data_IF_286038958171
#
_entry.id   IF_286038958171
#
_cell.length_a   1.000
_cell.length_b   1.000
_cell.length_c   1.000
_cell.angle_alpha   90.00
_cell.angle_beta   90.00
_cell.angle_gamma   90.00
#
_symmetry.space_group_name_H-M   'P 1'
#
loop_
_entity.id
_entity.type
_entity.pdbx_description
1 polymer ?
#
# COMPACT_ATOMS: atom_id res chain seq x y z
N UNK A 1 12.84 5.65 12.91
CA UNK A 1 11.90 6.41 11.81
C UNK A 1 11.02 5.04 11.38
N UNK A 2 9.48 4.83 10.98
CA UNK A 2 9.29 3.73 10.68
C UNK A 2 9.11 4.23 9.21
N UNK A 3 8.71 3.54 7.91
CA UNK A 3 8.71 3.62 6.36
C UNK A 3 8.58 2.79 5.99
N UNK A 4 7.41 3.08 5.20
CA UNK A 4 6.81 2.09 4.20
C UNK A 4 5.76 2.65 3.13
N UNK A 5 5.83 1.96 2.22
CA UNK A 5 4.61 2.00 1.43
C UNK A 5 3.23 1.82 1.83
N UNK A 6 2.09 1.92 1.05
CA UNK A 6 0.55 1.83 1.12
C UNK A 6 0.00 1.58 0.29
N UNK A 7 -0.62 0.47 -0.08
CA UNK A 7 -2.00 0.62 -1.09
C UNK A 7 -3.13 0.45 -0.10
N UNK A 8 -4.04 1.29 -0.72
CA UNK A 8 -5.43 1.61 -0.36
C UNK A 8 -6.32 1.20 -1.49
N UNK A 9 -7.53 0.35 -1.07
CA UNK A 9 -8.37 0.22 -2.23
C UNK A 9 -9.61 0.48 -2.28
N UNK A 10 -10.70 0.59 -2.76
CA UNK A 10 -12.21 0.78 -3.36
C UNK A 10 -13.10 -0.52 -2.52
N UNK A 11 -12.38 -1.95 -2.49
CA UNK A 11 -13.37 -2.77 -2.24
C UNK A 11 -12.17 -3.58 -1.53
N UNK A 12 -12.62 -4.63 -0.68
CA UNK A 12 -11.96 -5.65 0.12
C UNK A 12 -11.41 -6.69 -0.64
N UNK A 13 -12.67 -7.48 -1.69
CA UNK A 13 -11.99 -8.19 -2.61
C UNK A 13 -10.77 -7.66 -3.63
N UNK A 14 -10.10 -6.60 -3.54
CA UNK A 14 -9.23 -5.88 -4.32
C UNK A 14 -7.96 -6.11 -3.42
N UNK A 15 -8.43 -5.38 -2.08
CA UNK A 15 -7.11 -5.80 -1.13
C UNK A 15 -6.76 -7.02 -0.83
N UNK A 16 -7.99 -8.22 -0.39
CA UNK A 16 -7.31 -9.53 -0.68
C UNK A 16 -6.81 -10.05 -1.28
N UNK A 17 -7.29 -9.81 -3.02
CA UNK A 17 -6.23 -10.01 -4.09
C UNK A 17 -4.85 -9.34 -4.46
N UNK A 18 -4.55 -8.25 -4.36
CA UNK A 18 -3.50 -7.67 -3.96
C UNK A 18 -2.41 -8.09 -3.29
N UNK A 19 -2.83 -8.68 -1.91
CA UNK A 19 -2.40 -9.50 -0.98
C UNK A 19 -1.96 -10.88 -1.05
N UNK A 20 -2.90 -11.47 -2.14
CA UNK A 20 -2.36 -12.63 -2.35
C UNK A 20 -1.01 -12.70 -3.58
N UNK A 21 -1.27 -11.79 -4.30
CA UNK A 21 -0.27 -11.41 -5.74
C UNK A 21 1.05 -10.85 -5.35
N UNK A 22 1.11 -10.14 -4.17
CA UNK A 22 2.09 -9.95 -3.39
C UNK A 22 3.04 -10.51 -2.36
N UNK A 23 2.14 -11.61 -2.36
CA UNK A 23 3.60 -12.54 -1.56
C UNK A 23 4.33 -12.82 -1.53
N UNK A 24 4.98 -13.15 -2.53
CA UNK A 24 6.76 -13.33 -3.12
C UNK A 24 7.39 -11.87 -2.15
N UNK A 25 6.62 -10.97 -2.40
CA UNK A 25 7.28 -9.55 -1.74
C UNK A 25 6.87 -9.42 -0.20
N UNK A 26 6.48 -10.01 0.45
CA UNK A 26 6.11 -10.28 2.11
C UNK A 26 5.46 -9.22 2.47
N UNK A 27 4.69 -8.83 1.64
CA UNK A 27 3.60 -7.66 2.31
C UNK A 27 2.86 -8.03 3.19
N UNK A 28 2.15 -7.10 3.99
CA UNK A 28 1.74 -7.22 5.40
C UNK A 28 0.06 -6.75 5.21
N UNK A 29 -1.13 -7.38 5.37
CA UNK A 29 -2.61 -6.98 5.82
C UNK A 29 -2.28 -6.05 6.78
N UNK A 30 -2.89 -4.77 6.54
CA UNK A 30 -3.19 -3.72 8.04
C UNK A 30 -4.37 -3.10 8.36
N UNK A 31 -4.83 -2.38 9.19
CA UNK A 31 -5.83 -1.40 8.62
C UNK A 31 -5.45 -0.07 8.18
N UNK A 32 -6.58 0.36 7.73
CA UNK A 32 -6.39 1.57 7.01
C UNK A 32 -5.74 3.00 8.28
N UNK A 33 -4.99 3.63 8.06
CA UNK A 33 -4.42 4.53 9.05
C UNK A 33 -5.25 5.52 9.01
N UNK A 34 -5.63 6.28 10.13
CA UNK A 34 -6.33 7.06 10.38
C UNK A 34 -6.31 8.62 9.37
N UNK A 35 -4.88 8.65 9.35
CA UNK A 35 -4.44 9.84 8.25
C UNK A 35 -5.03 9.82 6.68
N UNK A 36 -5.36 8.75 6.45
CA UNK A 36 -6.05 8.38 5.01
C UNK A 36 -7.67 7.92 5.14
N UNK A 37 -7.97 8.80 4.15
CA UNK A 37 -9.05 8.07 3.68
C UNK A 37 -9.52 7.00 2.84
N UNK A 38 -10.17 5.84 2.81
CA UNK A 38 -10.44 4.98 1.79
C UNK A 38 -11.35 4.14 1.88
N UNK A 39 -12.11 3.72 1.10
CA UNK A 39 -13.39 3.08 1.19
C UNK A 39 -13.44 1.30 1.86
N UNK A 40 -12.43 0.82 1.64
CA UNK A 40 -12.23 -0.22 2.42
C UNK A 40 -11.20 0.18 3.41
N UNK A 41 -11.33 -0.71 4.66
CA UNK A 41 -10.77 -0.72 5.95
C UNK A 41 -9.58 -1.26 5.60
N UNK A 42 -9.42 -1.70 5.06
CA UNK A 42 -8.04 -3.10 4.67
C UNK A 42 -6.75 -2.32 3.48
N UNK A 43 -5.71 -2.28 3.89
CA UNK A 43 -5.03 -1.55 3.17
C UNK A 43 -3.54 -3.06 3.58
N UNK A 44 -2.75 -2.63 2.49
CA UNK A 44 -1.72 -3.56 2.00
C UNK A 44 -0.41 -2.63 2.57
N UNK A 45 0.42 -3.16 2.71
CA UNK A 45 1.98 -2.45 3.85
C UNK A 45 2.94 -3.07 3.01
N UNK A 46 3.94 -2.65 2.37
CA UNK A 46 5.09 -2.59 1.69
C UNK A 46 6.26 -2.42 2.14
N UNK A 47 7.30 -2.99 2.38
CA UNK A 47 8.37 -2.68 3.05
C UNK A 47 8.88 -1.61 2.12
N UNK A 48 9.84 -0.98 2.47
CA UNK A 48 10.55 0.09 1.05
C UNK A 48 11.55 -0.86 0.67
N UNK A 49 12.37 -1.99 1.36
CA UNK A 49 13.15 -2.70 0.32
C UNK A 49 12.70 -3.95 -0.32
N UNK A 50 11.28 -3.66 -0.28
CA UNK A 50 10.26 -5.12 -1.49
C UNK A 50 9.52 -3.47 -2.39
N UNK A 51 10.19 -2.61 -1.87
CA UNK A 51 9.00 -1.81 -3.46
C UNK A 51 9.15 -1.69 -4.87
N UNK A 52 10.61 -2.00 -5.38
CA UNK A 52 10.61 -1.98 -7.12
C UNK A 52 9.70 -3.64 -6.67
N UNK A 53 9.85 -4.77 -6.63
CA UNK A 53 9.43 -6.02 -5.94
C UNK A 53 8.19 -6.28 -5.96
N UNK A 54 7.62 -5.53 -4.98
CA UNK A 54 6.24 -5.24 -5.40
C UNK A 54 5.73 -4.88 -6.75
N UNK A 55 5.69 -3.33 -7.02
CA UNK A 55 5.45 -2.57 -8.08
C UNK A 55 5.93 -3.44 -9.39
N UNK A 56 6.86 -4.13 -9.87
CA UNK A 56 6.87 -5.12 -11.06
C UNK A 56 5.69 -6.08 -10.64
N UNK A 57 5.64 -7.01 -9.77
CA UNK A 57 4.95 -7.71 -9.68
C UNK A 57 3.13 -7.41 -9.78
N UNK A 58 2.74 -6.38 -8.96
CA UNK A 58 1.88 -5.40 -9.63
C UNK A 58 1.43 -5.08 -11.00
N UNK A 59 2.43 -4.48 -11.59
CA UNK A 59 2.64 -4.44 -12.57
C UNK A 59 2.41 -5.22 -13.66
N UNK A 60 3.11 -6.37 -13.66
CA UNK A 60 2.42 -7.43 -14.88
C UNK A 60 1.48 -8.38 -14.29
N UNK A 61 1.01 -8.17 -12.95
CA UNK A 61 0.01 -9.38 -12.81
C UNK A 61 -1.43 -8.56 -12.49
N UNK A 62 -1.65 -7.53 -11.50
CA UNK A 62 -2.56 -6.71 -10.67
C UNK A 62 -3.36 -6.65 -12.32
N UNK A 63 -5.08 -6.69 -12.42
CA UNK A 63 -6.05 -6.47 -13.07
C UNK A 63 -6.48 -5.15 -12.80
N UNK A 64 -6.24 -4.50 -11.54
CA UNK A 64 -6.74 -3.15 -11.08
C UNK A 64 -6.73 -2.14 -11.91
N UNK A 65 -7.57 -1.23 -11.83
CA UNK A 65 -7.24 0.06 -12.72
C UNK A 65 -6.77 1.20 -11.49
N UNK A 66 -6.38 2.10 -12.01
CA UNK A 66 -5.82 3.35 -11.26
C UNK A 66 -7.04 3.83 -10.60
N UNK A 67 -8.49 3.21 -10.61
CA UNK A 67 -9.71 3.73 -10.23
C UNK A 67 -9.30 3.08 -8.93
N UNK A 68 -9.31 1.64 -8.47
CA UNK A 68 -9.48 0.66 -7.93
C UNK A 68 -8.24 0.69 -6.20
N UNK A 69 -7.17 1.52 -6.48
CA UNK A 69 -6.66 1.64 -5.42
C UNK A 69 -5.76 2.82 -5.17
N UNK A 70 -5.64 2.90 -4.47
CA UNK A 70 -3.76 4.67 -4.36
C UNK A 70 -3.24 3.67 -3.40
N UNK A 71 -1.64 4.61 -3.93
CA UNK A 71 -0.16 4.60 -3.53
C UNK A 71 0.02 5.45 -2.77
N UNK A 72 0.93 5.13 -1.34
CA UNK A 72 1.39 6.21 -0.70
C UNK A 72 2.82 5.46 -0.26
N UNK A 73 2.99 6.55 -0.07
CA UNK A 73 4.88 6.98 0.59
C UNK A 73 4.09 7.37 2.13
N UNK A 74 4.17 6.44 3.40
CA UNK A 74 4.45 6.39 4.82
C UNK A 74 6.10 7.09 5.53
N UNK A 75 6.35 7.97 6.12
CA UNK A 75 7.57 8.70 6.92
C UNK A 75 6.88 8.78 8.44
N UNK A 76 7.21 7.82 9.40
CA UNK A 76 6.28 8.17 10.86
C UNK A 76 7.51 8.31 12.01
N UNK A 77 7.97 9.65 12.33
CA UNK A 77 8.70 9.87 13.44
C UNK A 77 8.44 9.29 14.77
N UNK A 78 8.98 7.82 15.20
CA UNK A 78 8.54 7.32 16.49
C UNK A 78 8.70 8.59 17.60
N UNK A 79 9.58 9.52 17.63
CA UNK A 79 9.89 10.02 19.03
C UNK A 79 8.85 11.31 19.17
N UNK A 80 8.60 12.06 17.76
CA UNK A 80 7.46 12.69 17.65
C UNK A 80 6.11 12.64 17.77
N UNK A 81 6.22 11.26 17.18
CA UNK A 81 4.38 10.99 16.27
C UNK A 81 4.25 11.67 14.97
N UNK A 82 4.95 12.56 14.75
CA UNK A 82 4.48 13.14 13.20
C UNK A 82 4.58 12.11 12.33
N UNK A 83 3.73 12.06 11.12
CA UNK A 83 3.83 11.13 10.25
C UNK A 83 3.67 12.29 8.88
N UNK A 84 4.55 11.85 7.81
CA UNK A 84 4.22 12.44 6.45
C UNK A 84 3.95 11.29 5.54
N UNK A 85 2.34 11.75 4.79
CA UNK A 85 2.06 10.55 3.94
C UNK A 85 1.74 11.32 2.88
N UNK A 86 2.56 10.68 1.55
CA UNK A 86 2.38 11.22 0.34
C UNK A 86 1.72 10.41 -0.81
N UNK A 87 0.83 10.85 -1.33
CA UNK A 87 0.01 9.97 -2.37
C UNK A 87 0.96 9.97 -3.46
N UNK A 88 1.00 8.71 -3.97
CA UNK A 88 1.96 8.44 -5.22
C UNK A 88 1.03 8.27 -6.57
N UNK A 89 2.17 8.56 -7.37
CA UNK A 89 1.61 8.26 -9.09
C UNK A 89 1.06 6.83 -8.55
N UNK A 90 0.00 6.21 -9.18
CA UNK A 90 -0.24 4.79 -9.64
C UNK A 90 0.47 3.95 -10.38
N UNK A 91 0.60 2.71 -9.75
CA UNK A 91 1.77 1.70 -10.79
C UNK A 91 1.72 1.53 -11.61
N UNK A 92 2.51 2.19 -12.72
CA UNK A 92 2.63 1.17 -13.98
C UNK A 92 3.29 0.94 -14.55
#
# INVERSE_FOLDING_TARGET
MDEYYLLTFESTHAAISTEKLLKPAEVTIMPVPRFISASCGISVRIRPDMRESSENIFRESSKLTTDDYSYYHVIRDRASGDVQCNKLEPIK
#
